data_IF_341671388414
#
_entry.id   IF_341671388414
#
_cell.length_a   1.000
_cell.length_b   1.000
_cell.length_c   1.000
_cell.angle_alpha   90.00
_cell.angle_beta   90.00
_cell.angle_gamma   90.00
#
_symmetry.space_group_name_H-M   'P 1'
#
loop_
_entity.id
_entity.type
_entity.pdbx_description
1 polymer ?
#
# COMPACT_ATOMS: atom_id res chain seq x y z
N UNK A 1 29.45 14.76 -8.92
CA UNK A 1 27.98 14.59 -9.30
C UNK A 1 27.79 13.46 -8.70
N UNK A 2 28.26 12.06 -9.18
CA UNK A 2 27.25 11.07 -8.26
C UNK A 2 26.93 11.21 -6.57
N UNK A 3 28.03 11.50 -5.87
CA UNK A 3 27.48 11.99 -4.80
C UNK A 3 26.05 12.84 -4.64
N UNK A 4 26.12 14.00 -5.33
CA UNK A 4 24.57 14.93 -5.17
C UNK A 4 23.55 14.07 -5.36
N UNK A 5 23.72 13.55 -6.48
CA UNK A 5 22.45 12.46 -7.34
C UNK A 5 21.85 11.71 -6.16
N UNK A 6 22.90 11.06 -5.24
CA UNK A 6 22.46 10.09 -4.12
C UNK A 6 22.03 10.93 -3.30
N UNK A 7 22.28 12.00 -2.92
CA UNK A 7 21.89 13.16 -1.78
C UNK A 7 20.18 13.83 -1.76
N UNK A 8 20.12 13.86 -2.99
CA UNK A 8 18.76 14.36 -3.58
C UNK A 8 18.20 13.26 -3.13
N UNK A 9 18.08 11.86 -4.37
CA UNK A 9 17.04 10.89 -4.16
C UNK A 9 17.16 10.16 -2.69
N UNK A 10 17.66 10.30 -1.46
CA UNK A 10 17.83 9.98 -0.31
C UNK A 10 16.45 11.19 0.14
N UNK A 11 16.86 12.47 -0.06
CA UNK A 11 15.71 13.15 0.80
C UNK A 11 14.40 13.11 0.29
N UNK A 12 14.49 12.87 -1.14
CA UNK A 12 12.89 12.57 -2.09
C UNK A 12 12.28 11.47 -1.21
N UNK A 13 13.14 10.55 -0.76
CA UNK A 13 12.50 9.13 -0.90
C UNK A 13 12.54 9.20 0.31
N UNK A 14 13.42 9.47 1.88
CA UNK A 14 12.37 10.48 3.38
C UNK A 14 10.66 11.16 3.50
N UNK A 15 10.95 11.81 2.31
CA UNK A 15 9.34 12.46 2.35
C UNK A 15 8.44 11.55 2.01
N UNK A 16 8.62 10.53 0.57
CA UNK A 16 8.13 9.92 0.03
C UNK A 16 6.99 9.14 1.03
N UNK A 17 8.75 7.96 1.91
CA UNK A 17 7.53 7.13 2.99
C UNK A 17 6.70 7.87 4.30
N UNK A 18 7.55 9.23 4.35
CA UNK A 18 6.42 9.60 5.16
C UNK A 18 5.07 10.10 4.77
N UNK A 19 4.86 10.52 4.11
CA UNK A 19 3.44 10.93 3.06
C UNK A 19 2.88 9.44 2.99
N UNK A 20 3.38 8.54 2.57
CA UNK A 20 3.18 7.05 2.34
C UNK A 20 2.17 6.34 3.93
N UNK A 21 2.71 6.86 5.24
CA UNK A 21 2.56 6.72 6.06
C UNK A 21 1.73 7.16 6.41
N UNK A 22 1.35 9.09 6.42
CA UNK A 22 0.71 9.90 6.79
C UNK A 22 -0.69 9.26 6.07
N UNK A 23 -0.73 9.11 4.83
CA UNK A 23 -1.81 8.87 3.80
C UNK A 23 -2.44 7.46 4.40
N UNK A 24 -1.57 6.62 4.67
CA UNK A 24 -2.27 5.17 4.96
C UNK A 24 -3.01 5.09 6.32
N UNK A 25 -2.69 6.18 7.39
CA UNK A 25 -3.42 6.30 8.24
C UNK A 25 -4.30 7.02 8.33
N UNK A 26 -4.46 8.12 7.25
CA UNK A 26 -5.85 8.71 6.46
C UNK A 26 -7.00 7.81 5.83
N UNK A 27 -6.46 7.17 5.47
CA UNK A 27 -7.08 5.84 4.37
C UNK A 27 -7.56 5.27 5.15
N UNK A 28 -7.02 4.53 6.42
CA UNK A 28 -7.27 3.59 7.24
C UNK A 28 -8.55 4.13 8.12
N UNK A 29 -8.50 5.28 8.68
CA UNK A 29 -9.40 6.76 9.65
C UNK A 29 -10.81 6.69 8.89
N UNK A 30 -10.51 6.65 7.91
CA UNK A 30 -11.67 7.21 6.38
C UNK A 30 -12.44 5.63 6.08
N UNK A 31 -11.77 4.33 5.74
CA UNK A 31 -12.15 3.43 5.37
C UNK A 31 -13.57 3.06 6.61
N UNK A 32 -12.47 2.84 8.00
CA UNK A 32 -13.41 2.75 8.61
C UNK A 32 -15.03 3.31 9.35
N UNK A 33 -15.01 4.57 8.99
CA UNK A 33 -16.55 4.92 8.70
C UNK A 33 -17.20 4.88 7.27
N UNK A 34 -16.80 3.28 6.86
CA UNK A 34 -17.57 3.23 5.31
C UNK A 34 -16.94 3.94 4.52
N UNK A 35 -15.99 5.04 4.09
CA UNK A 35 -16.04 5.77 2.73
C UNK A 35 -15.12 4.85 1.83
N UNK A 36 -15.54 5.19 0.74
CA UNK A 36 -15.05 5.02 -0.61
C UNK A 36 -14.05 5.60 -0.88
N UNK A 37 -13.46 6.32 -0.40
CA UNK A 37 -12.23 7.24 -0.53
C UNK A 37 -11.17 6.41 0.00
N UNK A 38 -11.20 6.35 1.36
CA UNK A 38 -10.65 5.77 2.31
C UNK A 38 -9.75 4.48 1.73
N UNK A 39 -11.02 3.26 1.10
CA UNK A 39 -10.60 2.29 0.14
C UNK A 39 -10.02 2.31 -0.27
N UNK A 40 -9.90 3.93 -1.56
CA UNK A 40 -9.02 4.17 -2.42
C UNK A 40 -8.01 4.38 -2.30
N UNK A 41 -7.79 5.13 -1.11
CA UNK A 41 -6.29 5.64 -0.78
C UNK A 41 -5.91 4.37 0.02
N UNK A 42 -5.64 3.61 0.60
CA UNK A 42 -5.76 2.45 0.85
C UNK A 42 -5.11 1.84 -0.19
N UNK A 43 -5.77 1.43 -1.15
CA UNK A 43 -6.08 0.36 -2.30
C UNK A 43 -4.43 0.94 -3.47
N UNK A 44 -4.32 1.84 -3.33
CA UNK A 44 -3.43 2.25 -4.43
C UNK A 44 -1.52 2.62 -3.44
N UNK A 45 -2.04 2.27 -2.10
CA UNK A 45 -0.77 2.66 -1.38
C UNK A 45 -0.59 1.10 -0.79
N UNK A 46 -1.16 0.57 -1.29
CA UNK A 46 -1.16 -1.34 -0.86
C UNK A 46 -0.05 -1.83 -1.39
N UNK A 47 0.04 -2.01 -3.34
CA UNK A 47 1.42 -2.23 -4.01
C UNK A 47 2.52 -1.14 -3.98
N UNK A 48 3.39 -1.97 -3.24
CA UNK A 48 4.89 -1.24 -4.02
C UNK A 48 5.87 -1.46 -3.11
N UNK A 49 5.61 -2.02 -1.78
CA UNK A 49 7.02 -2.03 -0.86
C UNK A 49 7.66 -3.10 -0.62
N UNK A 50 7.72 -3.70 -1.11
CA UNK A 50 8.11 -5.09 -0.89
C UNK A 50 9.16 -6.20 -1.76
N UNK A 51 10.68 -5.76 -1.55
CA UNK A 51 11.69 -5.86 -2.09
C UNK A 51 11.91 -7.92 -1.93
N UNK A 52 11.24 -8.70 -2.10
CA UNK A 52 11.39 -10.00 -1.74
C UNK A 52 12.24 -10.88 -2.77
N UNK A 53 11.38 -9.88 -3.86
CA UNK A 53 12.85 -10.71 -5.20
C UNK A 53 13.62 -10.76 -5.49
N UNK A 54 14.59 -9.84 -4.72
CA UNK A 54 15.85 -9.46 -4.51
C UNK A 54 16.61 -11.04 -3.63
N UNK A 55 15.84 -11.54 -2.82
CA UNK A 55 16.29 -12.61 -2.15
C UNK A 55 16.04 -13.92 -2.74
N UNK A 56 16.83 -15.15 -2.37
CA UNK A 56 16.32 -16.28 -3.33
C UNK A 56 15.84 -16.79 -2.05
N UNK A 57 14.66 -18.35 -2.68
CA UNK A 57 13.68 -18.56 -1.72
C UNK A 57 13.97 -19.11 -0.39
N UNK A 58 14.98 -19.99 -0.15
CA UNK A 58 15.70 -20.75 0.80
C UNK A 58 16.24 -19.15 2.06
N UNK A 59 16.22 -17.97 1.47
CA UNK A 59 16.23 -16.74 2.88
C UNK A 59 15.16 -16.39 3.50
N UNK A 60 15.68 -16.69 5.01
CA UNK A 60 14.27 -16.24 5.63
C UNK A 60 14.21 -14.54 5.75
N UNK A 61 14.84 -13.56 4.66
CA UNK A 61 14.26 -12.61 4.45
C UNK A 61 13.27 -12.60 3.34
N UNK A 62 13.16 -13.70 2.56
CA UNK A 62 12.50 -14.11 1.50
C UNK A 62 10.69 -13.90 1.88
N UNK A 63 10.99 -15.29 3.19
CA UNK A 63 9.57 -15.71 3.81
C UNK A 63 8.87 -14.32 4.42
N UNK A 64 9.38 -13.41 4.86
CA UNK A 64 9.04 -12.78 5.71
C UNK A 64 8.35 -11.49 5.15
N UNK A 65 9.04 -10.94 4.10
CA UNK A 65 8.83 -9.94 3.04
C UNK A 65 7.87 -10.63 2.05
N UNK A 66 7.90 -11.82 1.30
CA UNK A 66 7.07 -12.38 0.87
C UNK A 66 5.69 -12.72 1.87
N UNK A 67 5.16 -12.96 2.92
CA UNK A 67 4.40 -13.07 3.93
C UNK A 67 3.55 -11.24 3.98
N UNK A 68 4.43 -10.99 3.82
CA UNK A 68 3.61 -9.01 4.18
C UNK A 68 3.28 -8.89 2.91
N UNK A 69 3.71 -9.31 1.65
CA UNK A 69 3.40 -8.96 0.13
C UNK A 69 1.87 -9.38 0.28
N UNK A 70 1.77 -10.98 0.44
CA UNK A 70 0.69 -11.39 0.62
C UNK A 70 -0.41 -10.77 1.49
N UNK A 71 -0.04 -10.06 2.71
CA UNK A 71 -1.22 -9.27 3.57
C UNK A 71 -1.36 -8.37 2.56
N UNK A 72 -0.73 -7.91 2.15
CA UNK A 72 -0.87 -6.85 1.28
C UNK A 72 -1.53 -6.98 0.30
N UNK A 73 -2.12 -7.66 -0.62
CA UNK A 73 -2.77 -8.47 -1.99
C UNK A 73 -3.93 -8.79 -1.02
N UNK A 74 -4.13 -9.40 0.14
CA UNK A 74 -5.42 -9.57 1.00
C UNK A 74 -5.84 -8.44 0.90
N UNK A 75 -5.50 -7.41 2.21
CA UNK A 75 -5.95 -6.15 2.06
C UNK A 75 -6.26 -5.58 0.91
N UNK A 76 -5.44 -5.76 -0.04
CA UNK A 76 -5.75 -5.28 -1.29
C UNK A 76 -7.19 -5.55 -1.85
N UNK A 77 -7.48 -6.97 -1.88
CA UNK A 77 -8.89 -7.68 -2.58
C UNK A 77 -9.76 -7.23 -1.87
N UNK A 78 -10.29 -7.29 -0.18
CA UNK A 78 -11.36 -6.85 0.60
C UNK A 78 -11.24 -5.79 0.13
N UNK A 79 -10.89 -4.45 -0.08
CA UNK A 79 -10.64 -3.15 -0.14
C UNK A 79 -11.80 -2.89 -1.73
N UNK A 80 -11.04 -4.03 -2.90
CA UNK A 80 -11.78 -3.76 -3.95
C UNK A 80 -13.38 -4.75 -3.96
N UNK A 81 -13.36 -5.53 -2.89
CA UNK A 81 -14.84 -6.52 -2.92
C UNK A 81 -15.34 -5.01 -2.10
N UNK A 82 -15.28 -4.57 -0.84
CA UNK A 82 -15.71 -3.56 -0.44
C UNK A 82 -16.31 -1.69 -0.99
N UNK A 83 -16.01 -1.43 -2.12
CA UNK A 83 -16.18 -0.60 -3.29
C UNK A 83 -17.00 -1.31 -4.60
N UNK A 84 -16.64 -2.20 -5.07
CA UNK A 84 -17.57 -2.92 -5.53
C UNK A 84 -18.83 -3.06 -5.07
N UNK A 85 -19.10 -3.45 -3.65
CA UNK A 85 -20.23 -3.67 -2.64
C UNK A 85 -21.27 -2.25 -2.99
N UNK A 86 -20.45 -1.40 -2.45
CA UNK A 86 -21.00 0.24 -2.89
C UNK A 86 -21.43 0.61 -3.86
N UNK A 87 -20.76 -0.09 -4.80
CA UNK A 87 -21.38 0.18 -6.39
C UNK A 87 -22.34 0.04 -6.91
N UNK A 88 -22.31 -1.60 -6.01
CA UNK A 88 -24.03 -2.09 -6.62
C UNK A 88 -24.92 -1.55 -5.81
N UNK A 89 -25.06 -1.58 -4.42
CA UNK A 89 -26.04 -1.00 -3.74
C UNK A 89 -26.50 0.98 -4.07
N UNK A 90 -25.57 1.40 -4.39
CA UNK A 90 -26.06 2.82 -5.34
C UNK A 90 -26.77 2.52 -6.46
N UNK A 91 -26.96 1.64 -7.20
CA UNK A 91 -27.37 0.79 -8.49
C UNK A 91 -28.91 0.22 -8.39
N UNK A 92 -29.13 -0.23 -7.25
CA UNK A 92 -30.44 -0.55 -6.85
C UNK A 92 -31.19 0.31 -6.74
N UNK A 93 -32.69 0.54 -7.70
CA UNK A 93 -33.71 0.59 -7.58
C UNK A 93 -34.08 1.33 -6.24
#
# INVERSE_FOLDING_TARGET
MIRVVLYLRAHLMKHLVMVTIIMREVGSFLFVFGSSLGAYILAILTPITYDFYNYDADQKKFDVLFVKFTQGLQLFGALQFFIDMKNSMARSP
#
